data_IF_747313467459
#
_entry.id   IF_747313467459
#
_cell.length_a   1.000
_cell.length_b   1.000
_cell.length_c   1.000
_cell.angle_alpha   90.00
_cell.angle_beta   90.00
_cell.angle_gamma   90.00
#
_symmetry.space_group_name_H-M   'P 1'
#
loop_
_entity.id
_entity.type
_entity.pdbx_description
1 polymer ?
#
# COMPACT_ATOMS: atom_id res chain seq x y z
N UNK A 1 -13.01 13.61 -11.57
CA UNK A 1 -12.62 15.26 -10.79
C UNK A 1 -13.73 15.65 -10.21
N UNK A 2 -14.55 15.68 -10.50
CA UNK A 2 -16.20 16.17 -9.10
C UNK A 2 -16.10 15.19 -7.81
N UNK A 3 -16.13 13.94 -8.39
CA UNK A 3 -16.09 12.60 -6.95
C UNK A 3 -14.09 12.80 -6.36
N UNK A 4 -13.86 12.72 -6.63
CA UNK A 4 -12.48 13.15 -6.22
C UNK A 4 -12.44 14.70 -5.35
N UNK A 5 -12.92 15.58 -5.76
CA UNK A 5 -12.50 16.56 -4.88
C UNK A 5 -13.40 16.48 -4.13
N UNK A 6 -14.84 16.31 -4.27
CA UNK A 6 -16.23 16.20 -2.86
C UNK A 6 -15.74 15.19 -2.12
N UNK A 7 -14.35 14.54 -2.05
CA UNK A 7 -13.84 13.30 -1.01
C UNK A 7 -12.92 13.92 -0.37
N UNK A 8 -12.20 14.96 -0.94
CA UNK A 8 -11.22 15.65 -0.23
C UNK A 8 -12.11 16.87 1.03
N UNK A 9 -11.18 16.87 2.50
CA UNK A 9 -11.36 17.52 3.33
C UNK A 9 -11.69 18.80 3.16
N UNK A 10 -12.55 20.17 3.46
CA UNK A 10 -13.08 21.15 3.36
C UNK A 10 -11.56 22.44 2.90
N UNK A 11 -10.85 21.92 3.99
CA UNK A 11 -9.72 22.81 4.11
C UNK A 11 -8.54 22.38 2.89
N UNK A 12 -8.92 21.50 2.11
CA UNK A 12 -7.81 20.60 1.39
C UNK A 12 -8.18 21.75 -0.17
N UNK A 13 -9.16 22.09 -0.28
CA UNK A 13 -9.45 22.19 -1.63
C UNK A 13 -8.80 23.35 -2.36
N UNK A 14 -8.16 23.90 -1.43
CA UNK A 14 -7.11 25.14 -2.19
C UNK A 14 -5.80 24.18 -2.51
N UNK A 15 -5.54 23.20 -2.24
CA UNK A 15 -3.83 22.62 -2.64
C UNK A 15 -4.26 21.72 -3.73
N UNK A 16 -5.53 21.63 -4.66
CA UNK A 16 -5.64 21.09 -5.64
C UNK A 16 -4.86 21.72 -6.93
N UNK A 17 -4.06 21.62 -7.16
CA UNK A 17 -4.00 21.97 -8.64
C UNK A 17 -4.59 22.24 -9.92
N UNK A 18 -4.73 23.36 -10.01
CA UNK A 18 -5.63 23.54 -10.84
C UNK A 18 -6.25 22.45 -12.12
N UNK A 19 -5.08 21.95 -12.67
CA UNK A 19 -5.16 21.96 -13.93
C UNK A 19 -4.60 20.04 -13.76
N UNK A 20 -4.21 19.60 -12.51
CA UNK A 20 -3.95 17.93 -12.16
C UNK A 20 -5.27 17.19 -12.37
N UNK A 21 -5.58 16.03 -13.69
CA UNK A 21 -6.77 15.36 -13.32
C UNK A 21 -6.20 14.36 -11.89
N UNK A 22 -7.42 14.04 -11.32
CA UNK A 22 -7.11 12.61 -10.86
C UNK A 22 -6.90 11.52 -11.07
N UNK A 23 -5.94 10.90 -10.40
CA UNK A 23 -5.42 9.85 -10.83
C UNK A 23 -6.35 8.31 -10.20
N UNK A 24 -6.61 7.43 -10.77
CA UNK A 24 -7.48 6.29 -10.17
C UNK A 24 -6.02 5.21 -9.88
N UNK A 25 -5.94 5.31 -8.47
CA UNK A 25 -4.98 4.03 -8.51
C UNK A 25 -5.92 2.67 -8.17
N UNK A 26 -5.94 1.72 -8.46
CA UNK A 26 -6.29 0.55 -8.11
C UNK A 26 -5.53 -0.72 -7.36
N UNK A 27 -5.81 -1.25 -6.06
CA UNK A 27 -5.48 -1.57 -5.27
C UNK A 27 -5.61 -2.93 -5.00
N UNK A 28 -5.36 -4.06 -5.64
CA UNK A 28 -6.18 -5.24 -6.00
C UNK A 28 -5.89 -6.10 -4.89
N UNK A 29 -6.71 -6.88 -3.52
CA UNK A 29 -6.93 -7.57 -3.12
C UNK A 29 -7.62 -8.52 -3.21
N UNK A 30 -7.27 -9.87 -3.02
CA UNK A 30 -7.50 -11.09 -3.01
C UNK A 30 -8.62 -11.26 -2.25
N UNK A 31 -7.70 -11.42 -1.17
CA UNK A 31 -8.25 -11.90 0.51
C UNK A 31 -7.25 -11.18 1.44
N UNK A 32 -8.52 -10.16 2.34
CA UNK A 32 -7.65 -9.60 3.48
C UNK A 32 -7.52 -10.60 4.95
N UNK A 33 -6.04 -10.49 5.48
CA UNK A 33 -5.87 -10.85 6.00
C UNK A 33 -6.63 -11.24 7.78
N UNK A 34 -7.23 -12.37 7.80
CA UNK A 34 -8.09 -12.56 9.43
C UNK A 34 -7.46 -12.14 10.37
N UNK A 35 -6.20 -12.32 10.60
CA UNK A 35 -5.29 -11.56 11.51
C UNK A 35 -3.85 -10.68 10.77
N UNK A 36 -3.50 -9.82 11.37
CA UNK A 36 -2.28 -9.09 10.46
C UNK A 36 -1.29 -9.66 11.50
N UNK A 37 -0.13 -9.97 10.34
CA UNK A 37 1.13 -9.91 11.05
C UNK A 37 2.34 -9.05 10.51
N UNK A 38 2.79 -7.82 11.16
CA UNK A 38 3.23 -7.05 10.30
C UNK A 38 4.74 -7.56 10.63
N UNK A 39 5.21 -7.65 9.35
CA UNK A 39 6.88 -7.82 9.10
C UNK A 39 7.36 -6.96 9.00
N UNK A 40 8.76 -6.87 10.03
CA UNK A 40 9.63 -6.11 10.11
C UNK A 40 11.09 -6.82 9.59
N UNK A 41 11.59 -6.34 8.27
CA UNK A 41 12.89 -6.82 7.28
C UNK A 41 14.00 -6.79 8.76
N UNK A 42 14.51 -6.05 9.61
CA UNK A 42 15.69 -6.14 10.61
C UNK A 42 15.07 -7.39 11.47
N UNK A 43 14.03 -7.88 11.81
CA UNK A 43 13.59 -9.20 12.41
C UNK A 43 13.37 -9.82 11.41
N UNK A 44 13.47 -10.11 10.28
CA UNK A 44 12.57 -11.17 9.27
C UNK A 44 13.73 -10.74 8.16
N UNK A 45 14.75 -11.03 7.77
CA UNK A 45 15.37 -10.42 6.74
C UNK A 45 14.80 -11.36 5.30
N UNK A 46 13.88 -12.39 5.08
CA UNK A 46 13.32 -12.96 4.20
C UNK A 46 11.54 -13.41 4.75
N UNK A 47 11.04 -12.48 3.58
CA UNK A 47 9.08 -13.16 3.48
C UNK A 47 9.09 -13.46 2.18
N UNK A 48 8.14 -14.64 2.45
CA UNK A 48 8.17 -15.38 1.10
C UNK A 48 6.69 -16.13 1.49
N UNK A 49 5.80 -16.54 0.42
CA UNK A 49 4.91 -16.65 0.19
C UNK A 49 4.15 -16.26 -1.53
N UNK A 50 2.51 -16.62 -1.25
CA UNK A 50 1.69 -16.21 -2.21
C UNK A 50 1.28 -15.05 -2.17
N UNK A 51 2.08 -13.61 -2.83
CA UNK A 51 1.16 -12.54 -2.59
C UNK A 51 -0.33 -12.08 -3.01
N UNK A 52 -1.01 -11.83 -2.07
CA UNK A 52 -2.47 -12.11 -1.83
C UNK A 52 -3.51 -10.32 -1.92
N UNK A 53 -2.87 -9.69 -1.84
CA UNK A 53 -2.82 -8.24 -2.11
C UNK A 53 -2.27 -6.88 -2.07
N UNK A 54 -2.30 -5.82 -2.50
CA UNK A 54 -1.73 -4.40 -2.30
C UNK A 54 -3.11 -3.37 -1.73
N UNK A 55 -2.42 -3.01 -0.82
CA UNK A 55 -3.07 -1.41 -0.07
C UNK A 55 -2.13 -0.55 -0.01
N UNK A 56 -2.16 0.11 -0.89
CA UNK A 56 -1.70 1.50 -0.97
C UNK A 56 0.00 0.90 -0.59
N UNK A 57 0.26 1.43 0.52
CA UNK A 57 1.77 0.88 0.44
C UNK A 57 2.09 -0.24 1.48
N UNK A 58 1.24 -1.14 1.45
CA UNK A 58 0.96 -2.48 2.10
C UNK A 58 1.08 -3.64 1.06
N UNK A 59 2.15 -4.41 0.97
CA UNK A 59 1.99 -5.46 1.08
C UNK A 59 1.56 -6.83 1.67
N UNK A 60 0.78 -7.63 0.88
CA UNK A 60 -0.44 -8.82 1.44
C UNK A 60 0.10 -9.85 1.49
N UNK A 61 0.45 -10.82 1.95
CA UNK A 61 0.82 -12.08 1.78
C UNK A 61 -0.40 -13.32 2.40
N UNK A 62 -0.70 -14.52 1.79
CA UNK A 62 -2.00 -15.29 1.50
C UNK A 62 -2.41 -15.53 3.36
N UNK A 63 -0.86 -15.99 3.85
CA UNK A 63 -0.74 -16.50 5.15
C UNK A 63 -0.53 -15.64 6.76
N UNK A 64 -1.15 -14.22 6.44
CA UNK A 64 -1.61 -13.27 7.05
C UNK A 64 -0.25 -12.20 7.58
N UNK A 65 1.02 -12.71 6.83
CA UNK A 65 1.96 -11.20 6.57
C UNK A 65 1.59 -9.69 5.77
N UNK A 66 2.06 -9.23 6.29
CA UNK A 66 2.07 -7.65 6.22
C UNK A 66 2.88 -6.79 6.09
N UNK A 67 3.49 -6.83 5.08
CA UNK A 67 4.66 -5.37 4.68
C UNK A 67 4.50 -4.34 4.29
N UNK A 68 4.61 -3.04 5.51
CA UNK A 68 4.71 -1.54 5.19
C UNK A 68 5.87 -1.15 4.50
N UNK A 69 5.86 -0.97 2.73
CA UNK A 69 7.26 -0.48 2.17
C UNK A 69 7.68 0.14 2.61
N UNK A 70 7.17 1.40 3.15
CA UNK A 70 7.55 2.69 3.61
C UNK A 70 8.34 2.81 4.81
N UNK A 71 7.82 1.93 5.56
CA UNK A 71 8.95 1.46 7.13
C UNK A 71 10.18 1.04 6.35
N UNK A 72 10.41 0.64 5.33
CA UNK A 72 11.46 -0.13 5.07
C UNK A 72 12.20 0.29 3.82
N UNK A 73 12.35 2.07 4.27
CA UNK A 73 12.79 3.02 3.14
C UNK A 73 14.32 2.83 3.39
N UNK A 74 14.99 2.61 1.96
CA UNK A 74 16.77 2.64 2.04
C UNK A 74 17.51 0.84 2.32
N UNK A 75 16.37 -0.18 2.34
CA UNK A 75 16.80 -0.74 2.34
C UNK A 75 17.23 -2.13 0.93
N UNK A 76 17.81 -2.29 0.33
CA UNK A 76 18.07 -2.99 -0.69
C UNK A 76 17.31 -4.28 -0.56
N UNK A 77 16.80 -4.77 -1.64
CA UNK A 77 15.59 -6.14 -1.67
C UNK A 77 16.59 -6.66 -2.97
N UNK A 78 15.83 -7.77 -2.80
CA UNK A 78 16.04 -8.84 -3.94
C UNK A 78 14.60 -9.75 -4.08
N UNK A 79 14.29 -9.61 -4.98
CA UNK A 79 12.68 -9.82 -5.97
C UNK A 79 13.07 -11.29 -6.34
N UNK A 80 12.61 -12.39 -6.47
CA UNK A 80 12.64 -13.74 -6.84
C UNK A 80 11.39 -14.32 -6.77
N UNK A 81 10.89 -14.93 -7.92
CA UNK A 81 9.53 -15.96 -8.52
C UNK A 81 9.83 -17.41 -8.55
#
# INVERSE_FOLDING_TARGET
>A
REVAMGALAYEMGGYAEGDALPIKLDYPVIRFPEKVQNVKLEKQQVVKGTLAGIKGQYLIWSDGQVLNVRNHSGHHIEIAT
#
